data_IF_164337002840
#
_entry.id   IF_164337002840
#
_cell.length_a   1.000
_cell.length_b   1.000
_cell.length_c   1.000
_cell.angle_alpha   90.00
_cell.angle_beta   90.00
_cell.angle_gamma   90.00
#
_symmetry.space_group_name_H-M   'P 1'
#
loop_
_entity.id
_entity.type
_entity.pdbx_description
1 polymer ?
#
# COMPACT_ATOMS: atom_id res chain seq x y z
N UNK A 1 -4.36 10.74 -28.99
CA UNK A 1 -5.17 10.23 -30.01
C UNK A 1 -4.24 9.52 -31.42
N UNK A 2 -5.10 8.31 -31.27
CA UNK A 2 -4.95 7.11 -32.33
C UNK A 2 -5.51 6.58 -33.61
N UNK A 3 -4.74 7.31 -34.96
CA UNK A 3 -5.92 6.85 -36.05
C UNK A 3 -5.58 5.60 -36.19
N UNK A 4 -6.45 5.19 -36.84
CA UNK A 4 -6.19 3.95 -38.12
C UNK A 4 -7.40 4.14 -39.26
N UNK A 5 -7.01 4.40 -40.42
CA UNK A 5 -7.99 4.86 -41.11
C UNK A 5 -9.07 5.78 -41.16
N UNK A 6 -10.32 6.05 -40.71
CA UNK A 6 -11.21 7.06 -40.96
C UNK A 6 -11.51 6.63 -39.31
N UNK A 7 -11.09 5.65 -38.34
CA UNK A 7 -11.28 5.22 -37.13
C UNK A 7 -10.34 6.11 -36.56
N UNK A 8 -10.66 6.54 -34.46
CA UNK A 8 -10.05 7.61 -34.08
C UNK A 8 -10.12 6.74 -32.47
N UNK A 9 -9.61 7.34 -31.88
CA UNK A 9 -9.46 6.47 -30.33
C UNK A 9 -8.13 7.47 -29.77
N UNK A 10 -9.10 8.35 -28.63
CA UNK A 10 -8.34 8.70 -27.28
C UNK A 10 -7.96 8.28 -26.30
N UNK A 11 -7.40 8.19 -25.76
CA UNK A 11 -6.72 7.50 -24.64
C UNK A 11 -5.64 8.51 -23.72
N UNK A 12 -6.22 8.58 -22.43
CA UNK A 12 -4.93 9.33 -21.59
C UNK A 12 -4.34 8.82 -21.03
N UNK A 13 -3.16 9.03 -21.08
CA UNK A 13 -1.80 8.76 -20.55
C UNK A 13 -0.98 9.77 -19.88
N UNK A 14 -0.18 9.25 -19.17
CA UNK A 14 0.65 10.18 -18.58
C UNK A 14 2.28 9.41 -17.99
N UNK A 15 2.84 10.26 -17.75
CA UNK A 15 4.31 9.73 -17.95
C UNK A 15 5.13 10.23 -16.53
N UNK A 16 5.77 9.76 -15.68
CA UNK A 16 6.17 10.06 -14.43
C UNK A 16 7.34 9.13 -14.47
N UNK A 17 8.70 9.20 -14.06
CA UNK A 17 9.44 9.04 -13.10
C UNK A 17 9.66 8.49 -11.75
N UNK A 18 10.01 7.37 -11.16
CA UNK A 18 10.34 6.56 -9.49
C UNK A 18 11.59 6.55 -9.55
N UNK A 19 12.26 6.88 -8.49
CA UNK A 19 13.11 6.60 -7.84
C UNK A 19 13.39 6.49 -6.32
N UNK A 20 13.93 5.26 -6.04
CA UNK A 20 14.21 5.63 -3.81
C UNK A 20 16.06 5.99 -3.83
N UNK A 21 15.48 6.26 -2.72
CA UNK A 21 17.35 6.86 -2.30
C UNK A 21 16.77 5.83 -1.02
N UNK A 22 18.05 6.00 -0.17
CA UNK A 22 18.04 5.24 1.60
C UNK A 22 16.85 5.74 2.26
N UNK A 23 16.74 7.49 2.04
CA UNK A 23 15.92 8.20 2.77
C UNK A 23 14.72 9.04 2.05
N UNK A 24 14.43 8.92 1.03
CA UNK A 24 13.33 9.70 -0.23
C UNK A 24 13.01 8.95 -1.19
N UNK A 25 11.37 9.21 -1.31
CA UNK A 25 10.85 8.89 -2.27
C UNK A 25 10.63 10.30 -3.20
N UNK A 26 11.14 9.49 -4.60
CA UNK A 26 11.54 10.34 -5.72
C UNK A 26 10.58 10.93 -7.04
N UNK A 27 9.71 11.12 -6.99
CA UNK A 27 8.89 11.94 -8.80
C UNK A 27 9.45 12.49 -9.60
N UNK A 28 9.63 12.14 -10.54
CA UNK A 28 10.34 13.42 -11.47
C UNK A 28 11.51 13.60 -11.29
N UNK A 29 12.43 13.28 -10.59
CA UNK A 29 13.53 13.53 -9.87
C UNK A 29 13.41 14.69 -8.80
N UNK A 30 12.45 14.75 -8.12
CA UNK A 30 12.47 15.66 -7.12
C UNK A 30 11.48 15.08 -5.80
N UNK A 31 11.88 15.32 -4.62
CA UNK A 31 11.45 14.80 -3.19
C UNK A 31 10.10 14.81 -2.94
N UNK A 32 9.55 13.60 -3.15
CA UNK A 32 7.84 13.63 -2.61
C UNK A 32 7.45 12.92 -0.86
N UNK A 33 6.96 13.40 -0.66
CA UNK A 33 6.41 13.35 0.62
C UNK A 33 4.86 12.95 0.98
N UNK A 34 4.93 11.96 0.88
CA UNK A 34 3.38 11.54 1.21
C UNK A 34 2.23 12.11 2.23
N UNK A 35 1.52 12.71 2.12
CA UNK A 35 0.67 13.47 3.17
C UNK A 35 -0.83 12.90 2.78
N UNK A 36 -1.46 11.15 3.41
CA UNK A 36 -2.66 11.35 2.67
C UNK A 36 -2.95 10.09 4.00
N UNK A 37 -4.09 8.88 3.19
CA UNK A 37 -5.10 8.65 4.19
C UNK A 37 -5.11 6.86 3.75
N UNK A 38 -5.13 6.15 4.41
CA UNK A 38 -5.33 4.88 4.25
C UNK A 38 -7.30 4.87 4.17
N UNK A 39 -7.38 5.12 2.97
CA UNK A 39 -8.89 5.41 2.20
C UNK A 39 -9.87 3.88 2.65
N UNK A 40 -10.89 4.29 2.30
CA UNK A 40 -11.63 2.70 1.99
C UNK A 40 -12.86 2.96 0.87
N UNK A 41 -13.01 2.35 0.06
CA UNK A 41 -14.11 2.86 -1.15
C UNK A 41 -15.61 2.18 -1.13
N UNK A 42 -16.47 2.34 -0.16
CA UNK A 42 -17.15 2.25 0.68
C UNK A 42 -18.43 3.67 0.97
N UNK A 43 -19.38 3.87 0.77
CA UNK A 43 -20.18 4.84 1.08
C UNK A 43 -21.29 4.38 2.11
N UNK A 44 -22.32 4.81 2.58
CA UNK A 44 -23.61 4.61 3.61
C UNK A 44 -24.80 3.75 2.81
N UNK A 45 -25.01 4.56 1.66
CA UNK A 45 -25.80 4.00 0.95
C UNK A 45 -25.44 2.79 -0.19
N UNK A 46 -24.06 2.48 -0.84
CA UNK A 46 -23.83 1.56 -2.08
C UNK A 46 -23.34 0.88 -1.54
N UNK A 47 -22.58 0.41 0.22
CA UNK A 47 -21.65 0.07 0.84
C UNK A 47 -19.94 0.40 -0.61
N UNK A 48 -19.69 -1.03 -0.84
CA UNK A 48 -18.53 -0.74 -2.12
C UNK A 48 -18.86 -0.65 -3.70
N UNK A 49 -19.89 -0.53 -3.36
CA UNK A 49 -20.19 -0.35 -5.15
C UNK A 49 -19.79 1.04 -5.68
N UNK A 50 -20.21 1.01 -6.99
CA UNK A 50 -19.40 2.52 -7.41
C UNK A 50 -19.97 3.79 -7.16
N UNK A 51 -19.54 4.94 -6.33
CA UNK A 51 -19.86 5.84 -6.34
C UNK A 51 -19.60 7.01 -6.68
N UNK A 52 -19.26 7.38 -7.83
CA UNK A 52 -18.63 8.22 -8.70
C UNK A 52 -18.90 9.89 -7.96
N UNK A 53 -20.12 10.09 -7.56
CA UNK A 53 -19.82 11.46 -6.52
C UNK A 53 -19.38 11.23 -4.81
N UNK A 54 -19.16 10.37 -4.39
CA UNK A 54 -18.30 10.30 -3.51
C UNK A 54 -17.23 9.73 -3.95
N UNK A 55 -16.57 9.24 -4.64
CA UNK A 55 -15.35 9.32 -5.01
C UNK A 55 -14.67 10.77 -5.51
N UNK A 56 -15.12 11.74 -6.38
CA UNK A 56 -15.12 13.32 -6.53
C UNK A 56 -14.90 14.29 -5.09
N UNK A 57 -16.22 13.90 -4.26
CA UNK A 57 -16.55 14.46 -2.82
C UNK A 57 -14.86 14.00 -2.08
N UNK A 58 -14.29 12.87 -2.17
CA UNK A 58 -12.93 12.54 -1.31
C UNK A 58 -12.08 13.39 -1.82
N UNK A 59 -11.81 13.20 -3.76
CA UNK A 59 -10.68 13.85 -4.17
C UNK A 59 -10.60 15.41 -3.68
N UNK A 60 -11.98 16.00 -3.95
CA UNK A 60 -11.52 18.00 -3.34
C UNK A 60 -11.70 17.65 -1.94
N UNK A 61 -12.14 17.00 -0.82
CA UNK A 61 -11.74 17.24 0.36
C UNK A 61 -10.36 16.53 0.52
N UNK A 62 -9.68 15.81 0.27
CA UNK A 62 -8.20 15.37 0.12
C UNK A 62 -7.07 16.43 -0.48
N UNK A 63 -7.60 17.23 -1.68
CA UNK A 63 -7.29 18.52 -1.92
C UNK A 63 -7.25 19.95 -0.75
N UNK A 64 -8.56 19.89 -0.16
CA UNK A 64 -8.75 20.65 0.56
C UNK A 64 -7.98 20.92 1.97
N UNK A 65 -7.46 19.79 2.51
CA UNK A 65 -6.93 19.43 3.40
C UNK A 65 -5.26 19.59 3.14
N UNK A 66 -4.99 19.73 1.67
CA UNK A 66 -3.45 19.69 1.36
C UNK A 66 -2.76 18.08 0.94
N UNK A 67 -4.24 17.25 1.05
CA UNK A 67 -3.36 15.63 1.06
C UNK A 67 -2.96 15.81 -0.86
N UNK A 68 -1.83 14.70 -0.79
CA UNK A 68 -1.34 14.67 -1.84
C UNK A 68 -1.75 12.94 -2.80
N UNK A 69 -1.81 12.06 -1.66
CA UNK A 69 -2.08 10.70 -1.76
C UNK A 69 -2.84 10.09 -1.10
N UNK A 70 -3.40 8.73 -1.70
CA UNK A 70 -3.87 7.48 -0.31
C UNK A 70 -3.41 6.12 -1.18
N UNK A 71 -3.68 5.19 -0.01
CA UNK A 71 -3.47 4.16 -0.32
C UNK A 71 -5.33 3.41 -0.23
N UNK A 72 -5.01 2.24 -0.99
CA UNK A 72 -6.06 1.60 -1.31
C UNK A 72 -6.09 0.53 -0.83
N UNK A 73 -6.70 1.04 0.83
CA UNK A 73 -6.96 -0.04 2.16
C UNK A 73 -7.85 -0.67 1.74
N UNK A 74 -8.20 -1.94 1.99
CA UNK A 74 -7.23 -3.14 1.70
C UNK A 74 -7.28 -3.76 0.26
N UNK A 75 -7.56 -3.51 -0.68
CA UNK A 75 -8.14 -4.04 -1.97
C UNK A 75 -8.26 -3.17 -3.26
N UNK A 76 -8.59 -3.73 -3.97
CA UNK A 76 -8.03 -2.77 -5.58
C UNK A 76 -9.59 -2.04 -5.30
N UNK A 77 -9.30 -1.15 -6.06
CA UNK A 77 -10.39 0.04 -6.45
C UNK A 77 -11.26 -0.15 -7.10
N UNK A 78 -12.24 0.84 -7.79
CA UNK A 78 -13.15 0.70 -8.61
C UNK A 78 -11.45 1.94 -9.89
N UNK A 79 -11.74 1.09 -11.40
CA UNK A 79 -10.64 2.13 -12.14
C UNK A 79 -10.95 3.33 -12.56
N UNK A 80 -12.40 3.54 -12.38
CA UNK A 80 -12.61 5.72 -12.39
C UNK A 80 -12.18 5.90 -11.20
N UNK A 81 -11.87 5.45 -10.17
CA UNK A 81 -11.08 6.51 -8.99
C UNK A 81 -9.71 5.95 -9.03
N UNK A 82 -8.95 5.47 -9.56
CA UNK A 82 -8.01 5.51 -10.31
C UNK A 82 -7.12 6.77 -11.75
N UNK A 83 -8.76 6.26 -12.53
CA UNK A 83 -8.90 7.77 -13.40
C UNK A 83 -8.83 9.11 -12.93
N UNK A 84 -9.63 8.98 -11.88
CA UNK A 84 -9.75 10.14 -11.17
C UNK A 84 -8.37 10.76 -10.85
N UNK A 85 -7.87 9.71 -9.62
CA UNK A 85 -6.79 9.73 -8.93
C UNK A 85 -5.75 10.54 -10.37
N UNK A 86 -5.10 10.07 -11.19
CA UNK A 86 -4.85 10.24 -12.75
C UNK A 86 -4.79 11.87 -12.73
N UNK A 87 -6.01 12.21 -13.22
CA UNK A 87 -6.94 13.60 -13.76
C UNK A 87 -6.50 14.72 -12.57
N UNK A 88 -6.18 14.12 -11.50
CA UNK A 88 -6.02 15.30 -10.42
C UNK A 88 -4.78 15.15 -9.34
N UNK A 89 -4.17 14.23 -9.85
CA UNK A 89 -2.50 14.14 -9.64
C UNK A 89 -2.66 14.08 -8.40
N UNK A 90 -3.29 13.14 -7.46
CA UNK A 90 -2.86 11.95 -6.48
C UNK A 90 -2.08 11.46 -6.71
N UNK A 91 -1.06 10.79 -5.82
CA UNK A 91 -0.59 9.59 -5.74
C UNK A 91 -1.01 8.40 -4.85
N UNK A 92 -0.98 7.61 -5.45
CA UNK A 92 -1.53 5.73 -5.01
C UNK A 92 -0.76 4.57 -4.78
N UNK A 93 -0.66 4.35 -3.69
CA UNK A 93 -0.15 3.21 -3.15
C UNK A 93 -1.27 2.16 -3.09
N UNK A 94 -0.92 1.22 -4.45
CA UNK A 94 -2.20 0.65 -4.94
C UNK A 94 -1.88 -0.84 -3.88
N UNK A 95 -3.14 -1.54 -3.70
CA UNK A 95 -3.13 -2.78 -2.60
C UNK A 95 -3.99 -3.94 -3.04
N UNK A 96 -3.34 -5.25 -2.99
CA UNK A 96 -4.05 -6.27 -2.72
C UNK A 96 -5.14 -6.79 -2.04
N UNK A 97 -5.81 -7.45 -2.12
CA UNK A 97 -6.66 -8.01 -0.83
C UNK A 97 -5.88 -8.82 0.13
N UNK A 98 -4.73 -8.98 0.55
CA UNK A 98 -3.81 -9.09 1.09
C UNK A 98 -3.83 -8.83 2.63
N UNK A 99 -5.24 -8.37 3.50
CA UNK A 99 -5.77 -8.07 5.02
C UNK A 99 -5.99 -9.32 5.75
N UNK A 100 -5.77 -9.78 6.36
CA UNK A 100 -6.09 -10.77 7.35
C UNK A 100 -5.57 -12.52 7.61
N UNK A 101 -3.70 -12.21 7.25
CA UNK A 101 -2.66 -12.87 7.15
C UNK A 101 -2.27 -12.63 8.56
N UNK A 102 -2.93 -12.05 9.34
CA UNK A 102 -2.69 -11.79 10.45
C UNK A 102 -2.86 -12.54 12.26
N UNK A 103 -2.30 -11.81 13.70
CA UNK A 103 -2.51 -12.64 14.81
C UNK A 103 -3.84 -13.00 15.72
N UNK A 104 -4.91 -12.40 14.37
CA UNK A 104 -6.45 -12.21 15.48
C UNK A 104 -6.93 -14.19 15.50
N UNK A 105 -6.30 -14.98 14.36
CA UNK A 105 -6.74 -16.35 15.24
C UNK A 105 -5.32 -17.13 15.24
N UNK A 106 -4.04 -16.55 15.97
CA UNK A 106 -2.88 -16.85 15.75
C UNK A 106 -2.71 -17.65 17.68
N UNK A 107 -3.86 -17.86 18.66
CA UNK A 107 -3.81 -17.97 19.77
C UNK A 107 -3.19 -20.07 20.00
N UNK A 108 -3.22 -20.87 18.63
CA UNK A 108 -2.99 -22.08 18.44
C UNK A 108 -2.35 -22.71 17.38
N UNK A 109 -1.34 -21.86 17.05
CA UNK A 109 -0.15 -22.27 16.07
C UNK A 109 0.29 -21.65 15.11
N UNK A 110 -0.25 -20.37 15.04
CA UNK A 110 0.79 -20.01 13.69
C UNK A 110 -0.23 -19.88 12.47
N UNK A 111 0.13 -18.63 11.41
CA UNK A 111 -1.19 -18.59 10.31
C UNK A 111 -0.43 -18.84 8.98
N UNK A 112 0.82 -19.12 9.14
CA UNK A 112 1.53 -19.33 7.72
C UNK A 112 1.66 -21.16 8.09
N UNK A 113 0.25 -21.75 7.81
CA UNK A 113 0.15 -23.29 8.20
C UNK A 113 -0.21 -24.11 6.80
N UNK A 114 -1.09 -25.43 6.58
CA UNK A 114 -1.15 -26.06 5.62
C UNK A 114 -2.58 -26.22 5.63
N UNK A 115 -3.13 -26.08 6.62
CA UNK A 115 -4.52 -25.48 6.97
C UNK A 115 -5.25 -23.79 6.62
N UNK A 116 -4.12 -23.03 6.56
CA UNK A 116 -4.40 -21.68 6.83
C UNK A 116 -4.24 -21.20 5.61
N UNK A 117 -3.15 -20.56 5.29
CA UNK A 117 -1.77 -19.81 4.38
C UNK A 117 -1.14 -20.53 4.19
N UNK A 118 -1.08 -21.10 2.81
CA UNK A 118 -0.29 -22.55 2.50
C UNK A 118 -0.21 -21.94 0.72
N UNK A 119 -0.23 -22.98 0.18
CA UNK A 119 0.46 -22.87 -1.30
C UNK A 119 -0.71 -22.95 -2.11
N UNK A 120 -2.07 -22.69 -1.72
CA UNK A 120 -3.46 -22.70 -2.43
C UNK A 120 -3.76 -20.91 -2.81
N UNK A 121 -3.47 -20.17 -0.98
CA UNK A 121 -3.23 -18.84 -0.72
C UNK A 121 -1.97 -18.26 -1.42
N UNK A 122 -1.24 -18.95 -1.19
CA UNK A 122 0.02 -18.52 -1.88
C UNK A 122 0.08 -17.99 -4.07
N UNK A 123 -0.99 -18.93 -4.52
CA UNK A 123 -0.91 -19.08 -5.84
C UNK A 123 -2.70 -18.34 -6.40
N UNK A 124 -3.22 -18.12 -5.22
CA UNK A 124 -3.88 -16.66 -5.45
C UNK A 124 -3.77 -15.13 -5.09
N UNK A 125 -2.38 -15.39 -4.40
CA UNK A 125 -2.08 -13.99 -3.92
C UNK A 125 -1.63 -13.47 -5.38
N UNK A 126 -0.89 -14.46 -5.87
CA UNK A 126 0.06 -14.18 -7.12
C UNK A 126 -0.82 -14.18 -8.35
N UNK A 127 -1.93 -14.62 -8.70
CA UNK A 127 -3.35 -14.34 -8.82
C UNK A 127 -3.62 -12.73 -8.89
N UNK A 128 -4.11 -12.51 -7.98
CA UNK A 128 -4.70 -11.21 -7.44
C UNK A 128 -3.62 -9.77 -7.97
N UNK A 129 -2.29 -10.23 -7.53
CA UNK A 129 -1.59 -8.93 -8.20
C UNK A 129 -1.04 -8.92 -9.14
N UNK A 130 -0.91 -10.49 -10.12
CA UNK A 130 -1.06 -10.43 -11.99
C UNK A 130 -2.47 -9.48 -12.38
N UNK A 131 -3.47 -9.37 -11.35
CA UNK A 131 -4.93 -9.15 -12.37
C UNK A 131 -4.94 -7.69 -11.76
N UNK A 132 -4.25 -7.26 -10.49
CA UNK A 132 -4.18 -5.78 -10.01
C UNK A 132 -3.02 -5.05 -11.08
N UNK A 133 -2.33 -5.45 -11.30
CA UNK A 133 -1.31 -5.01 -12.03
C UNK A 133 -1.36 -5.13 -13.69
N UNK A 134 -2.16 -5.61 -14.23
CA UNK A 134 -2.42 -5.67 -15.46
C UNK A 134 -3.38 -4.79 -15.55
N UNK A 135 -4.37 -4.21 -14.49
CA UNK A 135 -5.36 -3.67 -14.97
C UNK A 135 -4.82 -2.09 -14.55
N UNK A 136 -3.92 -2.32 -13.83
CA UNK A 136 -3.61 -0.73 -12.86
C UNK A 136 -1.99 -0.05 -13.85
N UNK A 137 -1.06 -1.09 -13.89
CA UNK A 137 0.31 -0.74 -14.68
C UNK A 137 -0.07 0.79 -15.45
N UNK A 138 -0.80 0.84 -16.59
CA UNK A 138 -1.19 1.83 -17.35
C UNK A 138 -1.26 3.75 -16.50
N UNK A 139 -1.37 3.49 -15.44
CA UNK A 139 -2.10 4.14 -14.53
C UNK A 139 -1.03 5.38 -13.44
N UNK A 140 -0.55 6.36 -14.31
CA UNK A 140 0.66 7.19 -14.05
C UNK A 140 0.28 7.39 -11.78
N UNK A 141 -0.40 7.63 -11.82
CA UNK A 141 -1.33 7.59 -10.00
C UNK A 141 -0.17 6.45 -9.40
N UNK A 142 -0.44 5.57 -9.54
CA UNK A 142 0.00 4.39 -8.96
C UNK A 142 1.39 4.45 -9.50
N UNK A 143 1.76 4.52 -8.34
CA UNK A 143 3.61 4.68 -7.84
C UNK A 143 4.30 3.50 -6.80
N UNK A 144 3.67 2.63 -6.85
CA UNK A 144 3.89 1.34 -5.26
C UNK A 144 3.08 0.40 -4.92
N UNK A 145 3.30 -0.95 -5.41
CA UNK A 145 2.70 -1.58 -4.97
C UNK A 145 2.77 -2.28 -3.29
N UNK A 146 1.43 -2.13 -3.03
CA UNK A 146 1.60 -2.65 -1.87
C UNK A 146 0.81 -4.06 -1.74
N UNK A 147 1.74 -5.38 -1.14
CA UNK A 147 1.38 -7.09 -1.42
C UNK A 147 0.58 -7.22 -0.29
N UNK A 148 0.81 -6.71 1.10
CA UNK A 148 -0.21 -7.00 2.58
C UNK A 148 -0.42 -6.06 3.07
N UNK A 149 -1.18 -6.17 3.69
CA UNK A 149 -1.88 -4.74 5.46
C UNK A 149 -1.45 -6.02 6.50
N UNK A 150 -0.62 -6.20 7.35
CA UNK A 150 -0.70 -6.13 8.65
C UNK A 150 -0.50 -7.71 9.00
N UNK A 151 0.51 -8.54 7.89
CA UNK A 151 0.05 -9.74 8.04
C UNK A 151 1.30 -10.14 9.52
N UNK A 152 1.13 -11.73 9.76
CA UNK A 152 1.77 -12.20 11.08
C UNK A 152 3.35 -11.97 10.75
N UNK A 153 4.04 -11.26 10.23
CA UNK A 153 5.27 -11.37 9.70
C UNK A 153 6.77 -11.20 10.73
N UNK A 154 6.23 -11.26 12.41
CA UNK A 154 6.83 -12.16 12.86
C UNK A 154 7.45 -14.16 13.16
N UNK A 155 6.50 -14.97 12.49
CA UNK A 155 6.71 -16.18 11.82
C UNK A 155 7.61 -16.18 10.87
N UNK A 156 8.31 -17.18 11.16
CA UNK A 156 9.42 -17.77 10.58
C UNK A 156 8.95 -18.21 8.83
N UNK A 157 7.81 -18.73 8.73
CA UNK A 157 7.33 -19.03 7.64
C UNK A 157 6.90 -18.02 6.62
N UNK A 158 6.50 -17.12 7.18
CA UNK A 158 6.44 -15.81 6.44
C UNK A 158 6.99 -15.53 6.08
N UNK A 159 8.45 -15.59 5.86
CA UNK A 159 9.79 -15.20 5.18
C UNK A 159 9.72 -15.82 4.02
N UNK A 160 9.53 -17.04 3.78
CA UNK A 160 9.50 -17.88 2.22
C UNK A 160 8.39 -17.56 1.59
N UNK A 161 7.35 -17.21 2.34
CA UNK A 161 5.72 -16.76 1.69
C UNK A 161 6.14 -15.59 0.85
N UNK A 162 6.68 -13.93 1.48
CA UNK A 162 6.50 -12.92 1.04
C UNK A 162 7.82 -13.04 -0.13
N UNK A 163 9.10 -13.81 0.50
CA UNK A 163 10.17 -14.08 -0.81
C UNK A 163 9.09 -14.30 -2.00
N UNK A 164 8.75 -15.30 -2.12
CA UNK A 164 8.16 -15.63 -3.34
C UNK A 164 7.08 -14.79 -3.58
N UNK A 165 6.37 -14.16 -3.07
CA UNK A 165 5.01 -13.08 -3.44
C UNK A 165 6.50 -11.88 -4.20
N UNK A 166 6.92 -10.98 -3.13
CA UNK A 166 7.88 -10.28 -3.92
C UNK A 166 8.78 -10.52 -5.04
N UNK A 167 9.32 -11.54 -5.05
CA UNK A 167 9.80 -11.87 -6.30
C UNK A 167 9.30 -12.33 -7.44
N UNK A 168 7.78 -12.62 -7.29
CA UNK A 168 6.76 -12.41 -8.24
C UNK A 168 6.31 -11.17 -9.00
N UNK A 169 5.67 -10.34 -7.93
CA UNK A 169 5.77 -9.15 -8.61
C UNK A 169 6.63 -8.32 -9.13
N UNK A 170 8.09 -8.56 -8.63
CA UNK A 170 9.11 -7.94 -9.59
C UNK A 170 9.66 -8.54 -10.92
N UNK A 171 8.69 -9.57 -10.90
CA UNK A 171 8.79 -9.97 -12.72
C UNK A 171 7.85 -9.40 -13.38
N UNK A 172 7.08 -8.64 -12.85
CA UNK A 172 5.57 -7.86 -13.33
C UNK A 172 5.91 -6.64 -13.52
N UNK A 173 6.83 -5.79 -12.40
CA UNK A 173 7.06 -4.98 -12.56
C UNK A 173 8.38 -4.69 -11.74
N UNK A 174 9.22 -3.89 -12.25
CA UNK A 174 10.41 -4.06 -12.16
C UNK A 174 10.97 -2.49 -12.04
N UNK A 175 9.65 -1.53 -12.03
CA UNK A 175 10.19 -0.06 -12.35
C UNK A 175 9.32 0.38 -10.46
N UNK A 176 7.95 0.19 -10.30
CA UNK A 176 7.68 0.53 -8.88
C UNK A 176 8.22 -0.34 -8.05
N UNK A 177 8.32 0.21 -6.93
CA UNK A 177 8.27 0.30 -5.41
C UNK A 177 7.71 -0.72 -5.19
N UNK A 178 8.02 -2.26 -4.31
CA UNK A 178 6.96 -2.97 -3.78
C UNK A 178 7.27 -2.21 -2.15
N UNK A 179 5.74 -2.58 -1.41
CA UNK A 179 5.72 -2.55 -0.27
C UNK A 179 4.89 -3.26 0.79
N UNK A 180 4.64 -3.53 1.61
CA UNK A 180 3.73 -4.28 2.69
C UNK A 180 3.59 -3.07 4.04
N UNK A 181 2.35 -3.19 4.53
CA UNK A 181 2.41 -2.65 5.49
C UNK A 181 2.27 -3.41 6.93
N UNK A 182 3.10 -2.96 7.85
CA UNK A 182 3.49 -3.97 8.79
C UNK A 182 2.92 -3.28 10.56
N UNK A 183 2.61 -4.46 11.11
CA UNK A 183 1.73 -3.62 12.77
C UNK A 183 2.90 -4.54 13.76
N UNK A 184 3.80 -5.16 13.37
CA UNK A 184 4.56 -5.77 14.43
C UNK A 184 5.93 -5.26 15.17
N UNK A 185 6.50 -5.09 16.04
CA UNK A 185 7.74 -4.75 16.48
C UNK A 185 9.00 -4.72 15.17
N UNK A 186 9.87 -3.79 15.55
CA UNK A 186 11.16 -4.25 14.17
C UNK A 186 11.68 -5.04 14.46
N UNK A 187 12.30 -5.31 15.52
CA UNK A 187 13.00 -6.81 15.77
C UNK A 187 11.95 -8.24 15.72
N UNK A 188 11.15 -8.29 15.77
CA UNK A 188 10.22 -9.11 15.30
C UNK A 188 9.83 -9.80 13.39
N UNK A 189 9.95 -8.07 12.99
CA UNK A 189 9.98 -8.23 11.39
C UNK A 189 10.81 -9.06 10.89
N UNK A 190 10.44 -9.97 9.65
CA UNK A 190 10.95 -10.94 8.79
C UNK A 190 11.15 -10.72 7.74
N UNK A 191 9.75 -9.88 7.06
CA UNK A 191 9.70 -9.83 5.99
C UNK A 191 10.05 -8.34 4.96
N UNK A 192 9.97 -7.18 6.03
CA UNK A 192 10.47 -6.08 5.08
C UNK A 192 11.83 -5.69 4.92
N UNK A 193 12.40 -6.81 4.51
CA UNK A 193 13.58 -6.91 4.05
C UNK A 193 13.68 -7.59 2.70
N UNK A 194 12.27 -7.75 2.43
CA UNK A 194 12.25 -7.68 0.51
C UNK A 194 11.59 -6.57 0.10
N UNK A 195 11.18 -6.09 0.28
CA UNK A 195 10.20 -4.19 0.23
C UNK A 195 11.33 -3.89 0.01
N UNK A 196 10.90 -2.73 -1.05
CA UNK A 196 11.82 -1.32 -1.29
C UNK A 196 11.29 0.35 -0.41
N UNK A 197 10.51 -0.44 0.18
CA UNK A 197 9.94 0.54 0.98
C UNK A 197 9.43 -0.13 2.35
N UNK A 198 9.65 1.10 3.70
CA UNK A 198 9.01 0.21 4.52
C UNK A 198 8.05 1.05 5.25
N UNK A 199 6.55 0.09 5.15
CA UNK A 199 4.95 0.73 5.58
C UNK A 199 4.82 0.19 6.83
N UNK A 200 4.09 1.24 7.48
CA UNK A 200 4.38 1.10 9.13
C UNK A 200 2.62 1.35 9.57
N UNK A 201 2.04 0.69 10.65
CA UNK A 201 0.77 1.08 11.22
C UNK A 201 0.97 1.49 12.04
N UNK A 202 0.85 2.60 13.40
CA UNK A 202 0.60 3.23 14.56
C UNK A 202 -0.33 4.03 14.65
N UNK A 203 -0.29 3.32 16.40
CA UNK A 203 -1.54 3.38 16.91
C UNK A 203 -1.35 4.60 18.66
N UNK A 204 -0.27 4.86 18.45
CA UNK A 204 0.48 5.83 20.14
C UNK A 204 -0.62 6.97 20.15
N UNK A 205 -0.74 6.61 21.08
CA UNK A 205 -2.06 7.73 22.22
C UNK A 205 -3.53 7.24 21.78
N UNK A 206 -3.73 6.06 21.07
CA UNK A 206 -5.00 5.70 20.59
C UNK A 206 -5.01 3.93 21.22
N UNK A 207 -4.70 3.33 20.38
CA UNK A 207 -4.37 1.52 20.80
C UNK A 207 -3.32 1.56 21.74
N UNK A 208 -2.32 2.30 21.62
CA UNK A 208 -1.30 2.24 22.93
C UNK A 208 -0.82 3.33 23.67
N UNK A 209 -1.20 3.44 24.57
CA UNK A 209 -1.36 4.53 25.87
C UNK A 209 -2.21 5.62 25.44
N UNK A 210 -3.46 5.07 25.49
CA UNK A 210 -4.79 5.99 24.48
C UNK A 210 -4.83 7.51 25.74
N UNK A 211 -4.81 8.07 25.13
CA UNK A 211 -5.29 9.71 25.85
C UNK A 211 -3.97 10.20 26.15
N UNK A 212 -2.49 9.61 26.04
CA UNK A 212 -1.23 9.80 26.55
C UNK A 212 -0.42 10.74 25.11
N UNK A 213 -1.36 11.90 24.80
CA UNK A 213 -0.76 12.90 23.74
C UNK A 213 0.73 13.02 23.65
N UNK A 214 0.76 13.41 24.57
CA UNK A 214 2.59 13.36 24.97
C UNK A 214 3.65 12.27 24.62
N UNK A 215 3.15 11.18 24.63
CA UNK A 215 4.26 9.90 24.09
C UNK A 215 3.87 9.82 22.98
N UNK A 216 3.05 10.22 22.01
CA UNK A 216 2.87 9.84 20.54
C UNK A 216 4.24 10.47 19.73
N UNK A 217 4.51 11.48 19.84
CA UNK A 217 5.72 12.06 18.97
C UNK A 217 7.46 11.03 19.73
N UNK A 218 7.20 10.85 20.74
CA UNK A 218 8.75 10.46 21.57
C UNK A 218 8.47 8.77 20.77
N UNK A 219 7.66 7.99 21.01
CA UNK A 219 7.37 6.73 20.73
C UNK A 219 7.29 6.87 18.87
N UNK A 220 6.77 7.83 18.39
CA UNK A 220 7.34 7.07 16.74
C UNK A 220 8.06 7.44 16.13
N UNK A 221 8.78 8.65 16.99
CA UNK A 221 10.57 9.10 16.48
C UNK A 221 10.92 7.81 16.52
N UNK A 222 11.07 7.02 17.65
CA UNK A 222 11.98 6.23 18.17
C UNK A 222 12.01 4.64 17.25
N UNK A 223 10.47 4.91 16.87
CA UNK A 223 9.77 3.57 16.35
C UNK A 223 10.92 3.80 14.54
N UNK A 224 10.42 5.07 13.97
CA UNK A 224 10.58 5.23 12.63
C UNK A 224 12.13 5.02 12.81
N UNK A 225 13.07 5.81 13.20
CA UNK A 225 14.26 5.48 13.31
C UNK A 225 14.49 4.10 13.70
N UNK A 226 14.22 2.99 14.23
CA UNK A 226 14.80 1.61 14.19
C UNK A 226 14.15 0.95 12.68
N UNK A 227 13.61 1.17 12.54
CA UNK A 227 12.94 0.51 11.37
C UNK A 227 13.74 1.31 10.02
N UNK A 228 14.01 2.00 10.34
CA UNK A 228 15.28 2.87 8.96
C UNK A 228 16.61 2.27 9.59
N UNK A 229 16.84 2.61 10.48
CA UNK A 229 18.52 1.76 10.96
C UNK A 229 18.55 0.40 10.63
N UNK A 230 17.56 -0.48 10.86
CA UNK A 230 17.48 -2.47 10.44
C UNK A 230 17.70 -1.87 8.92
N UNK A 231 16.83 -1.39 8.46
CA UNK A 231 16.71 -2.13 6.59
C UNK A 231 17.10 -0.88 5.94
N UNK A 232 17.62 0.16 6.14
CA UNK A 232 18.31 1.10 5.27
C UNK A 232 17.19 1.87 4.22
N UNK A 233 16.30 1.94 4.61
CA UNK A 233 14.95 1.88 3.34
C UNK A 233 14.20 3.39 4.07
N UNK A 234 13.33 4.02 2.82
CA UNK A 234 12.38 5.12 3.54
C UNK A 234 11.29 4.51 4.28
N UNK A 235 10.87 4.87 5.26
CA UNK A 235 9.45 4.59 6.20
C UNK A 235 8.61 5.57 5.85
N UNK A 236 6.79 4.97 5.72
CA UNK A 236 6.08 5.59 5.73
C UNK A 236 5.30 4.91 6.61
N UNK A 237 4.08 6.12 7.37
CA UNK A 237 3.49 5.54 8.35
C UNK A 237 1.88 5.82 7.55
N UNK A 238 1.30 4.51 7.11
CA UNK A 238 0.72 4.33 6.30
C UNK A 238 -0.85 4.37 7.31
N UNK A 239 -1.09 4.28 7.93
CA UNK A 239 -1.68 4.00 9.44
C UNK A 239 -1.50 5.21 10.76
N UNK A 240 -2.61 5.92 11.54
CA UNK A 240 -2.51 7.06 12.44
C UNK A 240 -3.57 7.18 12.62
N UNK A 241 -3.48 7.85 14.30
CA UNK A 241 -4.71 8.38 14.31
C UNK A 241 -5.78 7.86 14.69
N UNK A 242 -7.14 7.93 14.62
CA UNK A 242 -8.51 7.91 14.86
C UNK A 242 -9.89 8.69 14.94
#
# INVERSE_FOLDING_TARGET
DIYFGQDHYTLPFGIRTIQLTEKQFLINGKPFYFKGFGKHEDSDIRGKGLDEALNVRDCELLKWIGANSFRTSHYPYAEEMMQMADQKGIVVIDEVPAVGMNFFDGENGGIFTEDKVNEKTLAYHKQVLKELYQRDKNHPCVVMWSITNEPHSSEEASRNYFEEVTKYIRKLDSERPITGTMNVDVEEDKISQFFDVVCINRYFGWYVGAGKIERIYPSLKTDLIKWHEKYGKPVIVTEYGA
#
